data_IF_737307968521
#
_entry.id   IF_737307968521
#
_cell.length_a   1.000
_cell.length_b   1.000
_cell.length_c   1.000
_cell.angle_alpha   90.00
_cell.angle_beta   90.00
_cell.angle_gamma   90.00
#
_symmetry.space_group_name_H-M   'P 1'
#
loop_
_entity.id
_entity.type
_entity.pdbx_description
1 polymer ?
#
# COMPACT_ATOMS: atom_id res chain seq x y z
N UNK A 1 0.14 -2.48 -22.41
CA UNK A 1 -0.13 -3.07 -20.84
C UNK A 1 1.42 -2.46 -20.32
N UNK A 2 1.82 -1.43 -19.23
CA UNK A 2 2.67 -1.58 -18.42
C UNK A 2 3.30 -2.53 -17.75
N UNK A 3 4.50 -3.30 -17.97
CA UNK A 3 5.28 -4.13 -17.19
C UNK A 3 5.00 -4.17 -15.53
N UNK A 4 4.51 -3.46 -14.95
CA UNK A 4 4.31 -3.14 -13.51
C UNK A 4 2.93 -3.56 -13.46
N UNK A 5 1.79 -3.75 -14.54
CA UNK A 5 0.18 -4.13 -14.70
C UNK A 5 0.28 -5.78 -14.72
N UNK A 6 1.67 -6.28 -15.70
CA UNK A 6 1.70 -7.58 -15.68
C UNK A 6 2.07 -8.59 -14.97
N UNK A 7 3.11 -7.54 -13.85
CA UNK A 7 3.66 -8.55 -12.53
C UNK A 7 2.68 -8.33 -11.63
N UNK A 8 1.85 -7.14 -11.56
CA UNK A 8 0.88 -6.83 -10.62
C UNK A 8 -0.45 -8.14 -11.19
N UNK A 9 -0.60 -8.37 -12.04
CA UNK A 9 -1.73 -9.41 -12.61
C UNK A 9 -1.09 -11.04 -12.33
N UNK A 10 -0.23 -11.05 -12.38
CA UNK A 10 0.71 -12.35 -12.41
C UNK A 10 0.73 -12.94 -10.90
N UNK A 11 0.95 -11.78 -9.83
CA UNK A 11 1.05 -11.88 -8.30
C UNK A 11 -0.43 -11.97 -7.83
N UNK A 12 -1.37 -10.97 -8.15
CA UNK A 12 -2.65 -11.15 -7.59
C UNK A 12 -3.44 -12.49 -7.67
N UNK A 13 -2.67 -13.18 -9.17
CA UNK A 13 -3.26 -14.79 -9.40
C UNK A 13 -2.73 -15.65 -8.36
N UNK A 14 -1.65 -15.50 -7.82
CA UNK A 14 -0.96 -16.22 -6.71
C UNK A 14 -1.05 -15.72 -5.41
N UNK A 15 -1.77 -14.95 -4.87
CA UNK A 15 -2.13 -14.54 -3.98
C UNK A 15 -3.29 -14.88 -3.15
N UNK A 16 -3.35 -15.17 -1.78
CA UNK A 16 -4.99 -14.88 -1.11
C UNK A 16 -5.74 -13.79 -1.48
N UNK A 17 -7.10 -14.12 -1.33
CA UNK A 17 -8.22 -13.58 -1.79
C UNK A 17 -7.84 -12.19 -0.90
N UNK A 18 -7.65 -11.93 0.18
CA UNK A 18 -7.54 -10.76 1.45
C UNK A 18 -5.96 -10.22 0.85
N UNK A 19 -4.85 -10.58 0.71
CA UNK A 19 -4.20 -9.91 0.45
C UNK A 19 -4.30 -9.22 -1.25
N UNK A 20 -4.82 -9.88 -1.88
CA UNK A 20 -5.22 -9.74 -2.80
C UNK A 20 -5.79 -8.11 -2.95
N UNK A 21 -6.98 -7.79 -2.31
CA UNK A 21 -7.97 -6.81 -2.15
C UNK A 21 -7.20 -5.75 -0.99
N UNK A 22 -6.03 -6.05 -0.41
CA UNK A 22 -5.30 -5.15 0.32
C UNK A 22 -4.47 -4.36 -1.03
N UNK A 23 -3.82 -5.28 -1.62
CA UNK A 23 -3.09 -4.43 -2.89
C UNK A 23 -4.17 -3.69 -3.71
N UNK A 24 -5.23 -4.06 -3.91
CA UNK A 24 -5.82 -3.64 -4.53
C UNK A 24 -6.39 -2.10 -4.35
N UNK A 25 -6.24 -2.51 -3.02
CA UNK A 25 -6.66 -0.73 -2.45
C UNK A 25 -5.69 -0.18 -2.46
N UNK A 26 -4.35 -0.14 -1.91
CA UNK A 26 -2.94 0.45 -2.17
C UNK A 26 -2.97 0.74 -3.24
N UNK A 27 -3.13 0.17 -4.23
CA UNK A 27 -2.79 0.68 -5.72
C UNK A 27 -3.77 1.52 -6.15
N UNK A 28 -5.01 1.42 -5.50
CA UNK A 28 -6.02 2.43 -6.23
C UNK A 28 -5.64 3.63 -5.16
N UNK A 29 -5.19 4.14 -4.14
CA UNK A 29 -5.28 5.21 -3.50
C UNK A 29 -3.88 5.63 -4.15
N UNK A 30 -2.92 5.09 -4.12
CA UNK A 30 -1.73 5.88 -4.95
C UNK A 30 -2.00 6.46 -6.31
N UNK A 31 -2.97 5.50 -7.20
CA UNK A 31 -3.00 6.02 -8.35
C UNK A 31 -4.59 7.22 -7.98
N UNK A 32 -5.34 7.24 -7.99
CA UNK A 32 -5.81 8.46 -6.95
C UNK A 32 -4.89 9.48 -6.58
N UNK A 33 -4.26 9.52 -5.62
CA UNK A 33 -2.97 10.81 -5.43
C UNK A 33 -1.89 11.03 -6.28
N UNK A 34 -1.43 10.06 -7.47
CA UNK A 34 -0.88 10.22 -8.54
C UNK A 34 -1.90 11.11 -9.38
N UNK A 35 -3.02 10.67 -9.80
CA UNK A 35 -4.04 11.66 -10.71
C UNK A 35 -4.08 13.33 -10.00
N UNK A 36 -4.29 13.05 -8.33
CA UNK A 36 -4.36 14.05 -8.37
C UNK A 36 -2.89 15.12 -7.47
N UNK A 37 -2.05 14.41 -8.40
CA UNK A 37 -0.58 15.24 -8.75
C UNK A 37 -0.04 15.04 -6.96
N UNK A 38 -0.05 14.36 -6.01
CA UNK A 38 -0.20 14.67 -4.80
C UNK A 38 0.61 12.96 -4.06
N UNK A 39 1.10 12.63 -4.97
CA UNK A 39 1.97 10.92 -4.33
C UNK A 39 2.63 11.44 -3.80
N UNK A 40 3.33 12.24 -3.57
CA UNK A 40 3.98 13.18 -2.69
C UNK A 40 3.89 12.80 -1.15
N UNK A 41 2.52 12.71 -1.13
CA UNK A 41 2.00 13.16 0.39
C UNK A 41 1.29 11.68 1.16
N UNK A 42 1.83 10.49 0.16
CA UNK A 42 1.82 9.03 0.27
C UNK A 42 2.83 8.65 1.42
N UNK A 43 2.54 7.93 2.76
CA UNK A 43 3.42 8.25 3.86
C UNK A 43 4.50 7.33 3.04
N UNK A 44 5.49 7.65 3.38
CA UNK A 44 7.06 6.65 2.74
C UNK A 44 6.84 5.97 3.94
N UNK A 45 7.03 4.53 3.38
CA UNK A 45 6.81 2.96 4.12
C UNK A 45 7.84 3.26 5.63
N UNK A 46 8.55 4.02 5.62
CA UNK A 46 9.09 5.01 7.09
C UNK A 46 8.42 5.36 8.05
N UNK A 47 7.59 5.74 7.66
CA UNK A 47 6.56 7.37 7.89
C UNK A 47 5.53 5.85 8.78
N UNK A 48 4.82 4.84 8.47
CA UNK A 48 3.82 3.93 8.46
C UNK A 48 4.48 3.01 9.61
N UNK A 49 6.20 2.57 9.76
CA UNK A 49 6.69 1.80 10.62
C UNK A 49 6.94 3.09 12.07
N UNK A 50 7.11 3.93 12.28
CA UNK A 50 7.34 4.47 12.94
C UNK A 50 5.78 4.78 13.99
N UNK A 51 5.07 5.11 13.14
CA UNK A 51 3.32 5.22 13.51
C UNK A 51 2.93 3.78 14.40
N UNK A 52 2.97 2.65 14.06
CA UNK A 52 3.02 1.23 14.18
C UNK A 52 3.55 0.90 15.46
N UNK A 53 4.92 1.79 15.66
CA UNK A 53 6.24 1.11 16.23
C UNK A 53 5.80 2.34 17.74
N UNK A 54 5.01 3.68 17.53
CA UNK A 54 4.44 4.51 18.31
C UNK A 54 3.09 3.80 19.25
N UNK A 55 2.16 2.94 18.62
CA UNK A 55 0.49 2.05 18.68
C UNK A 55 1.34 1.01 19.55
N UNK A 56 2.21 0.26 19.44
CA UNK A 56 2.50 -0.55 20.34
C UNK A 56 2.90 -0.22 21.81
N UNK A 57 3.04 0.51 21.93
CA UNK A 57 4.15 1.18 23.45
C UNK A 57 3.10 1.59 24.06
N UNK A 58 2.22 2.07 23.28
CA UNK A 58 0.82 3.13 24.12
C UNK A 58 0.16 1.99 24.78
N UNK A 59 0.05 0.82 24.23
CA UNK A 59 -0.87 -0.44 24.70
C UNK A 59 -0.03 -1.80 25.64
N UNK A 60 1.32 -1.06 25.93
CA UNK A 60 2.07 -1.60 26.91
C UNK A 60 2.01 -0.95 28.33
N UNK A 61 1.07 -0.28 28.57
CA UNK A 61 1.03 0.82 29.86
C UNK A 61 0.04 0.30 30.55
#
# INVERSE_FOLDING_TARGET
>A
MTQLAQQLDKKLATWSPQVVAQVEQIVTEVMELADANAVDLLPSRTVVQEVLNTLDESQAG
#
